data_IF_923800670007
#
_entry.id   IF_923800670007
#
_cell.length_a   1.000
_cell.length_b   1.000
_cell.length_c   1.000
_cell.angle_alpha   90.00
_cell.angle_beta   90.00
_cell.angle_gamma   90.00
#
_symmetry.space_group_name_H-M   'P 1'
#
loop_
_entity.id
_entity.type
_entity.pdbx_description
1 polymer ?
#
# COMPACT_ATOMS: atom_id res chain seq x y z
N UNK A 1 -0.62 25.42 -14.46
CA UNK A 1 -1.59 24.44 -14.89
C UNK A 1 -0.54 22.75 -14.99
N UNK A 2 -0.62 22.20 -13.50
CA UNK A 2 -0.47 21.37 -13.70
C UNK A 2 -1.39 20.19 -13.61
N UNK A 3 -0.94 19.54 -14.16
CA UNK A 3 -1.80 18.50 -14.70
C UNK A 3 -1.84 17.30 -13.43
N UNK A 4 -2.95 17.26 -13.24
CA UNK A 4 -3.45 16.46 -12.16
C UNK A 4 -4.13 14.79 -12.64
N UNK A 5 -3.01 14.77 -13.78
CA UNK A 5 -2.98 13.26 -14.21
C UNK A 5 -2.13 12.01 -13.40
N UNK A 6 -2.32 12.00 -11.89
CA UNK A 6 -1.49 10.80 -11.44
C UNK A 6 -1.39 9.21 -12.29
N UNK A 7 -0.25 8.65 -12.17
CA UNK A 7 0.02 7.64 -13.31
C UNK A 7 -0.76 6.35 -12.95
N UNK A 8 -1.35 5.43 -13.57
CA UNK A 8 -2.05 4.58 -13.63
C UNK A 8 -1.12 3.03 -13.40
N UNK A 9 -1.20 2.62 -12.46
CA UNK A 9 -0.43 0.92 -12.63
C UNK A 9 -1.23 0.20 -13.76
N UNK A 10 -0.19 -0.50 -14.73
CA UNK A 10 -0.73 -1.61 -15.66
C UNK A 10 -1.34 -2.22 -14.73
N UNK A 11 -2.67 -2.86 -15.78
CA UNK A 11 -3.91 -3.87 -14.91
C UNK A 11 -2.57 -5.44 -14.93
N UNK A 12 -1.45 -5.51 -15.77
CA UNK A 12 -0.80 -6.36 -16.30
C UNK A 12 -0.26 -6.68 -14.93
N UNK A 13 0.07 -6.32 -13.86
CA UNK A 13 0.77 -6.26 -13.01
C UNK A 13 -0.01 -7.39 -11.91
N UNK A 14 -1.09 -7.23 -11.79
CA UNK A 14 -1.75 -8.48 -11.04
C UNK A 14 -1.98 -9.68 -11.51
N UNK A 15 -1.16 -9.53 -12.65
CA UNK A 15 -1.00 -11.65 -13.24
C UNK A 15 0.18 -11.75 -12.71
N UNK A 16 1.12 -11.26 -12.35
CA UNK A 16 2.52 -11.99 -11.89
C UNK A 16 2.53 -12.14 -10.75
N UNK A 17 2.32 -14.02 -10.41
CA UNK A 17 2.06 -14.23 -9.48
C UNK A 17 3.07 -14.69 -8.66
N UNK A 18 4.21 -14.60 -9.65
CA UNK A 18 5.68 -14.89 -8.22
C UNK A 18 6.26 -13.17 -7.93
N UNK A 19 5.72 -12.65 -8.38
CA UNK A 19 6.49 -11.20 -7.77
C UNK A 19 6.01 -10.88 -6.14
N UNK A 20 7.39 -11.16 -5.51
CA UNK A 20 7.58 -10.84 -4.06
C UNK A 20 7.99 -9.53 -3.36
N UNK A 21 8.52 -8.48 -4.31
CA UNK A 21 8.40 -7.44 -3.99
C UNK A 21 8.01 -6.35 -4.86
N UNK A 22 7.33 -5.37 -4.75
CA UNK A 22 6.80 -4.48 -5.40
C UNK A 22 7.03 -3.35 -4.75
N UNK A 23 7.52 -1.84 -5.74
CA UNK A 23 7.90 -0.76 -5.20
C UNK A 23 7.16 0.25 -6.31
N UNK A 24 5.92 1.23 -5.98
CA UNK A 24 5.48 2.06 -6.18
C UNK A 24 5.57 3.59 -5.19
N UNK A 25 6.85 3.42 -4.46
CA UNK A 25 6.78 4.87 -3.51
C UNK A 25 7.02 6.40 -4.12
N UNK A 26 7.92 6.33 -5.84
CA UNK A 26 7.99 7.56 -5.93
C UNK A 26 7.22 7.95 -7.29
N UNK A 27 6.24 7.51 -7.34
CA UNK A 27 4.75 7.22 -8.36
C UNK A 27 3.90 8.30 -7.90
N UNK A 28 3.20 9.15 -8.32
CA UNK A 28 2.29 9.99 -8.06
C UNK A 28 0.97 9.35 -8.66
N UNK A 29 0.86 8.02 -7.96
CA UNK A 29 -0.57 7.13 -8.50
C UNK A 29 -1.94 7.56 -7.57
N UNK A 30 -2.39 7.77 -8.86
CA UNK A 30 -4.04 7.87 -8.21
C UNK A 30 -4.71 6.70 -7.09
N UNK A 31 -5.15 7.48 -6.10
CA UNK A 31 -5.90 5.98 -5.04
C UNK A 31 -6.67 5.24 -6.06
N UNK A 32 -6.84 5.61 -7.23
CA UNK A 32 -7.41 4.22 -7.97
C UNK A 32 -6.49 2.92 -8.12
N UNK A 33 -5.47 3.03 -7.26
CA UNK A 33 -4.80 1.42 -6.91
C UNK A 33 -5.54 0.74 -6.65
N UNK A 34 -5.96 0.32 -8.46
CA UNK A 34 -5.80 -0.89 -9.03
C UNK A 34 -5.88 -2.27 -7.57
N UNK A 35 -7.32 -2.48 -7.60
CA UNK A 35 -7.68 -3.75 -6.89
C UNK A 35 -6.97 -5.14 -7.19
N UNK A 36 -6.87 -5.06 -8.95
CA UNK A 36 -5.80 -5.97 -9.21
C UNK A 36 -4.88 -6.59 -8.34
N UNK A 37 -4.00 -5.42 -8.08
CA UNK A 37 -2.85 -5.69 -6.86
C UNK A 37 -2.81 -6.62 -5.51
N UNK A 38 -4.59 -6.87 -5.46
CA UNK A 38 -4.72 -7.94 -4.21
C UNK A 38 -4.18 -9.36 -5.04
N UNK A 39 -4.57 -9.85 -6.60
CA UNK A 39 -4.22 -10.77 -6.77
C UNK A 39 -2.60 -11.26 -6.64
N UNK A 40 -1.70 -10.43 -6.18
CA UNK A 40 -0.22 -10.93 -5.61
C UNK A 40 -0.06 -11.33 -4.75
N UNK A 41 -0.68 -13.05 -4.51
CA UNK A 41 -1.17 -13.62 -3.46
C UNK A 41 0.75 -14.20 -2.93
N UNK A 42 1.75 -13.88 -3.69
CA UNK A 42 3.15 -14.10 -3.06
C UNK A 42 3.82 -13.04 -2.42
N UNK A 43 2.99 -11.40 -2.73
CA UNK A 43 3.69 -10.57 -2.52
C UNK A 43 4.17 -10.62 -0.85
N UNK A 44 5.68 -10.02 -0.64
CA UNK A 44 5.79 -9.80 0.65
C UNK A 44 6.16 -8.64 1.06
N UNK A 45 6.88 -7.90 0.13
CA UNK A 45 7.38 -6.51 0.69
C UNK A 45 7.00 -5.82 -0.57
N UNK A 46 6.35 -4.49 0.38
CA UNK A 46 5.54 -3.50 -0.69
C UNK A 46 6.03 -1.98 -0.24
N UNK A 47 6.19 -1.33 -1.18
CA UNK A 47 6.13 0.15 -0.55
C UNK A 47 5.51 0.78 -1.52
N UNK A 48 4.59 2.34 -0.84
CA UNK A 48 3.64 2.46 -1.74
C UNK A 48 3.61 3.89 -1.65
N UNK A 49 3.52 5.23 -2.61
CA UNK A 49 3.51 6.30 -2.71
C UNK A 49 2.08 6.45 -2.88
N UNK A 50 1.45 7.87 -2.48
CA UNK A 50 0.14 8.09 -2.71
C UNK A 50 -0.69 8.91 -1.47
N UNK A 51 -2.11 9.08 -1.89
CA UNK A 51 -2.60 9.93 -0.36
C UNK A 51 -3.65 9.30 0.34
N UNK A 52 -3.69 8.15 0.26
CA UNK A 52 -5.02 6.89 0.70
C UNK A 52 -4.82 5.13 0.92
N UNK A 53 -5.02 5.50 2.06
CA UNK A 53 -4.77 3.78 2.41
C UNK A 53 -5.50 2.93 1.24
N UNK A 54 -4.30 1.79 0.85
CA UNK A 54 -5.33 1.07 0.07
C UNK A 54 -5.80 -0.44 0.22
N UNK A 55 -7.28 -0.52 0.17
CA UNK A 55 -7.85 -1.31 0.45
C UNK A 55 -7.92 -2.54 0.37
N UNK A 56 -6.92 -2.89 -1.15
CA UNK A 56 -6.59 -4.23 -1.33
C UNK A 56 -5.91 -5.37 -0.50
N UNK A 57 -5.28 -4.52 0.52
CA UNK A 57 -4.18 -4.93 1.43
C UNK A 57 -4.98 -6.08 2.64
N UNK A 58 -6.16 -5.58 2.75
CA UNK A 58 -7.09 -6.82 3.53
C UNK A 58 -7.20 -7.65 2.77
N UNK A 59 -6.43 -8.35 1.44
CA UNK A 59 -6.81 -9.38 0.47
C UNK A 59 -5.38 -10.50 0.31
N UNK A 60 -4.38 -9.52 1.19
CA UNK A 60 -2.72 -9.90 1.17
C UNK A 60 -2.78 -10.99 2.49
N UNK A 61 -2.34 -12.25 2.03
CA UNK A 61 -1.51 -12.78 3.17
C UNK A 61 -0.22 -13.19 3.45
N UNK A 62 0.71 -13.25 2.60
CA UNK A 62 1.85 -13.13 2.92
C UNK A 62 2.59 -11.42 2.56
N UNK A 63 1.90 -10.54 2.73
CA UNK A 63 2.66 -9.66 3.07
C UNK A 63 3.17 -9.26 4.90
N UNK A 64 4.77 -9.28 4.51
CA UNK A 64 5.33 -8.91 6.06
C UNK A 64 6.16 -7.55 6.30
N UNK A 65 6.42 -7.18 5.05
CA UNK A 65 7.22 -5.55 5.19
C UNK A 65 6.42 -4.88 4.35
N UNK A 66 6.03 -3.52 4.69
CA UNK A 66 4.77 -2.28 4.35
C UNK A 66 5.65 -1.71 4.68
N UNK A 67 6.21 -0.63 4.07
CA UNK A 67 6.53 0.43 3.49
C UNK A 67 5.63 2.00 2.89
N UNK A 68 5.21 2.68 3.95
CA UNK A 68 4.29 4.00 3.58
C UNK A 68 5.35 5.43 3.48
N UNK A 69 7.05 5.21 3.87
CA UNK A 69 7.39 6.39 4.26
C UNK A 69 7.05 7.89 2.76
N UNK A 70 7.10 8.69 3.14
CA UNK A 70 7.23 10.12 2.42
C UNK A 70 5.87 10.35 1.43
N UNK A 71 4.86 9.66 2.04
CA UNK A 71 3.67 9.69 1.09
C UNK A 71 3.00 11.03 0.92
N UNK A 72 2.98 11.80 2.35
CA UNK A 72 1.73 12.71 2.47
C UNK A 72 0.28 11.99 2.29
N UNK A 73 0.35 10.71 2.95
CA UNK A 73 -1.26 10.06 3.39
C UNK A 73 -1.63 11.13 4.57
N UNK A 74 -2.61 11.59 4.48
CA UNK A 74 -3.49 12.55 5.20
C UNK A 74 -4.64 12.24 5.44
N UNK A 75 -4.90 11.30 6.50
CA UNK A 75 -5.98 10.56 7.18
C UNK A 75 -5.99 9.84 8.07
N UNK A 76 -6.53 9.29 9.06
CA UNK A 76 -6.72 8.11 10.31
C UNK A 76 -6.85 7.00 9.41
N UNK A 77 -5.63 6.35 10.09
CA UNK A 77 -5.05 4.88 9.76
C UNK A 77 -6.33 4.11 10.03
N UNK A 78 -7.12 3.32 8.80
CA UNK A 78 -8.39 2.52 8.54
C UNK A 78 -8.54 1.72 9.67
N UNK A 79 -9.85 1.40 10.29
CA UNK A 79 -9.84 0.60 11.53
C UNK A 79 -9.82 -0.80 11.03
N UNK A 80 -10.51 -1.05 9.65
CA UNK A 80 -9.98 -2.59 9.24
C UNK A 80 -8.23 -2.60 9.34
N UNK A 81 -7.65 -1.77 8.87
CA UNK A 81 -5.79 -2.10 8.79
C UNK A 81 -5.08 -2.12 10.32
N UNK A 82 -6.30 -1.76 11.41
CA UNK A 82 -5.69 -2.15 12.50
C UNK A 82 -6.16 -3.81 13.31
N UNK A 83 -7.10 -3.87 12.51
CA UNK A 83 -7.87 -5.11 12.89
C UNK A 83 -6.87 -6.58 11.88
N UNK A 84 -6.59 -6.40 11.04
CA UNK A 84 -5.57 -7.47 10.84
C UNK A 84 -4.85 -7.78 11.27
N UNK A 85 -4.44 -8.88 11.42
CA UNK A 85 -3.43 -10.13 11.92
C UNK A 85 -2.48 -10.25 11.27
N UNK A 86 -1.64 -8.79 10.86
CA UNK A 86 -0.86 -9.42 9.91
C UNK A 86 0.49 -9.66 10.67
N UNK A 87 1.26 -10.79 10.02
CA UNK A 87 2.62 -11.13 10.59
C UNK A 87 3.67 -10.38 10.15
N UNK A 88 4.05 -9.18 10.64
CA UNK A 88 4.64 -7.83 10.24
C UNK A 88 6.40 -8.20 10.64
N UNK A 89 7.38 -8.23 9.85
CA UNK A 89 8.73 -8.54 9.98
C UNK A 89 9.30 -6.59 10.40
N UNK A 90 8.57 -6.34 9.35
CA UNK A 90 8.46 -4.44 9.19
C UNK A 90 7.03 -3.45 9.27
N UNK A 91 7.03 -2.50 9.48
CA UNK A 91 6.09 -1.26 8.94
C UNK A 91 6.67 -0.05 9.46
N UNK A 92 6.83 0.47 8.00
CA UNK A 92 7.28 1.76 8.34
C UNK A 92 6.00 3.04 8.14
N UNK A 93 5.37 3.39 8.59
CA UNK A 93 4.79 4.58 8.07
C UNK A 93 5.37 6.41 8.50
N UNK A 94 6.59 6.05 8.68
CA UNK A 94 6.80 7.34 9.46
C UNK A 94 6.80 8.66 8.27
N UNK A 95 6.79 9.64 8.56
CA UNK A 95 6.88 11.12 7.94
C UNK A 95 5.42 11.12 6.87
N UNK A 96 4.54 10.71 7.74
CA UNK A 96 3.06 11.07 6.78
C UNK A 96 2.31 12.26 7.93
N UNK A 97 1.04 12.72 7.76
CA UNK A 97 0.21 13.01 8.42
C UNK A 97 -0.81 12.04 8.89
N UNK A 98 -0.69 10.58 9.29
CA UNK A 98 -1.40 10.25 9.57
C UNK A 98 -1.73 10.08 10.83
N UNK A 99 -3.44 9.96 11.47
CA UNK A 99 -4.38 9.96 12.86
C UNK A 99 -4.61 8.75 13.27
N UNK A 100 -5.09 8.65 14.67
CA UNK A 100 -5.40 7.28 14.93
C UNK A 100 -4.77 5.87 15.49
N UNK A 101 -5.19 5.48 15.59
CA UNK A 101 -4.42 3.93 16.19
C UNK A 101 -3.54 3.31 15.12
N UNK A 102 -2.62 3.24 15.84
CA UNK A 102 -1.60 1.94 15.27
C UNK A 102 -1.44 0.65 14.97
N UNK A 103 -1.70 -0.11 13.77
CA UNK A 103 -1.83 -0.91 13.89
C UNK A 103 -0.89 -2.02 14.98
N UNK A 104 -1.89 -3.68 15.23
CA UNK A 104 -0.91 -4.47 16.12
C UNK A 104 0.25 -5.41 14.63
N UNK A 105 1.36 -4.63 15.22
CA UNK A 105 2.69 -5.42 14.52
C UNK A 105 2.84 -6.62 15.07
#
# INVERSE_FOLDING_TARGET
MNKSGGIKVPKFIGRLKELRYLNLSVASFTSSVSSFLGNLSNLQVLDLGGTEFPHWLKDQNELNNIIFNTTGISNVVADWFVELDLKLDNLDMAYNNLTGKVPKA
#
